data_IF_073009182541
#
_entry.id   IF_073009182541
#
_cell.length_a   1.000
_cell.length_b   1.000
_cell.length_c   1.000
_cell.angle_alpha   90.00
_cell.angle_beta   90.00
_cell.angle_gamma   90.00
#
_symmetry.space_group_name_H-M   'P 1'
#
loop_
_entity.id
_entity.type
_entity.pdbx_description
1 polymer ?
#
# COMPACT_ATOMS: atom_id res chain seq x y z
N UNK A 1 -0.06 1.68 -26.83
CA UNK A 1 -0.45 3.19 -26.59
C UNK A 1 -0.30 2.73 -25.41
N UNK A 2 0.07 3.25 -24.41
CA UNK A 2 0.40 3.50 -22.87
C UNK A 2 -0.55 4.67 -22.19
N UNK A 3 -1.83 4.37 -21.91
CA UNK A 3 -2.47 5.79 -21.96
C UNK A 3 -1.59 6.14 -20.25
N UNK A 4 -0.86 7.30 -20.85
CA UNK A 4 -0.43 8.46 -19.48
C UNK A 4 -1.91 8.66 -18.34
N UNK A 5 -1.31 7.50 -17.55
CA UNK A 5 -1.63 8.00 -16.11
C UNK A 5 -2.08 9.32 -15.46
N UNK A 6 -3.03 9.73 -15.62
CA UNK A 6 -3.29 11.60 -14.91
C UNK A 6 -3.45 11.19 -13.50
N UNK A 7 -1.75 12.00 -13.53
CA UNK A 7 -0.76 11.92 -12.02
C UNK A 7 -2.05 12.84 -11.50
N UNK A 8 -2.16 12.97 -10.29
CA UNK A 8 -3.52 14.29 -9.46
C UNK A 8 -2.48 15.39 -9.76
N UNK A 9 -2.94 16.49 -9.65
CA UNK A 9 -2.41 18.01 -9.77
C UNK A 9 -1.37 18.26 -8.50
N UNK A 10 -1.36 17.82 -7.77
CA UNK A 10 -0.33 18.10 -6.00
C UNK A 10 0.64 17.63 -6.79
N UNK A 11 0.73 15.88 -7.06
CA UNK A 11 1.70 15.00 -7.61
C UNK A 11 2.47 15.88 -8.48
N UNK A 12 2.15 16.01 -9.78
CA UNK A 12 2.42 16.79 -10.73
C UNK A 12 2.69 18.30 -10.71
N UNK A 13 2.72 19.02 -9.23
CA UNK A 13 3.48 20.18 -9.16
C UNK A 13 4.00 19.81 -8.21
N UNK A 14 4.37 18.92 -7.71
CA UNK A 14 5.90 18.27 -6.44
C UNK A 14 6.96 17.86 -7.31
N UNK A 15 6.14 17.21 -8.42
CA UNK A 15 7.09 16.92 -9.48
C UNK A 15 8.03 18.14 -10.60
N UNK A 16 7.45 18.70 -10.52
CA UNK A 16 7.97 20.20 -11.26
C UNK A 16 8.88 21.21 -10.68
N UNK A 17 8.40 20.99 -9.26
CA UNK A 17 9.11 21.94 -8.39
C UNK A 17 10.87 20.94 -8.33
N UNK A 18 10.76 19.49 -8.34
CA UNK A 18 11.96 18.74 -7.79
C UNK A 18 12.34 19.08 -9.41
N UNK A 19 11.82 18.84 -10.22
CA UNK A 19 12.42 19.33 -11.72
C UNK A 19 13.08 20.46 -11.78
N UNK A 20 12.66 21.31 -11.50
CA UNK A 20 13.44 23.18 -11.29
C UNK A 20 14.19 23.92 -10.36
N UNK A 21 14.47 22.85 -8.69
CA UNK A 21 15.43 22.67 -8.62
C UNK A 21 16.96 22.17 -8.66
N UNK A 22 18.26 23.15 -8.71
CA UNK A 22 18.82 23.18 -9.42
C UNK A 22 20.02 21.84 -8.65
N UNK A 23 19.52 21.71 -7.51
CA UNK A 23 19.82 20.12 -6.63
C UNK A 23 19.49 18.97 -7.30
N UNK A 24 19.25 18.06 -7.87
CA UNK A 24 18.73 17.17 -8.49
C UNK A 24 18.81 16.03 -7.66
N UNK A 25 19.57 15.84 -6.41
CA UNK A 25 20.04 14.60 -5.68
C UNK A 25 18.46 14.09 -5.41
N UNK A 26 17.81 14.93 -4.67
CA UNK A 26 16.33 14.35 -4.14
C UNK A 26 15.12 13.89 -5.52
N UNK A 27 15.51 14.56 -6.23
CA UNK A 27 14.69 14.22 -8.05
C UNK A 27 15.03 12.70 -7.75
N UNK A 28 16.79 12.50 -8.43
CA UNK A 28 17.50 10.85 -8.46
C UNK A 28 16.83 9.98 -7.77
N UNK A 29 17.45 10.46 -6.30
CA UNK A 29 16.53 9.43 -4.90
C UNK A 29 15.21 8.96 -5.37
N UNK A 30 14.20 10.12 -5.65
CA UNK A 30 12.96 9.43 -5.67
C UNK A 30 12.43 8.60 -6.98
N UNK A 31 13.30 8.23 -8.05
CA UNK A 31 12.90 7.55 -9.14
C UNK A 31 13.95 7.02 -9.41
N UNK A 32 15.36 6.83 -9.15
CA UNK A 32 16.10 5.52 -9.59
C UNK A 32 15.69 4.36 -9.72
N UNK A 33 15.41 3.86 -8.59
CA UNK A 33 14.56 2.43 -8.48
C UNK A 33 12.96 2.82 -8.23
N UNK A 34 12.54 1.17 -8.53
CA UNK A 34 11.18 1.30 -7.61
C UNK A 34 11.31 0.95 -6.25
N UNK A 35 9.84 1.10 -5.67
CA UNK A 35 9.83 0.91 -4.32
C UNK A 35 9.68 -0.58 -3.56
N UNK A 36 10.47 -1.47 -3.12
CA UNK A 36 10.78 -2.82 -2.87
C UNK A 36 10.39 -3.51 -1.46
N UNK A 37 9.51 -4.65 -1.28
CA UNK A 37 9.20 -5.52 -0.46
C UNK A 37 10.84 -5.70 0.55
N UNK A 38 10.68 -5.57 1.82
CA UNK A 38 11.83 -5.44 2.47
C UNK A 38 11.60 -6.87 3.55
N UNK A 39 12.49 -7.48 4.62
CA UNK A 39 11.93 -8.66 5.16
C UNK A 39 10.52 -8.05 6.45
N UNK A 40 10.35 -7.24 5.95
CA UNK A 40 8.94 -6.63 7.20
C UNK A 40 8.08 -5.58 6.70
N UNK A 41 7.99 -5.86 5.38
CA UNK A 41 7.11 -5.28 4.14
C UNK A 41 7.52 -4.22 3.53
N UNK A 42 6.61 -3.07 2.48
CA UNK A 42 6.75 -2.35 1.94
C UNK A 42 7.33 -1.27 2.68
N UNK A 43 8.58 -0.56 2.85
CA UNK A 43 9.09 0.64 3.72
C UNK A 43 9.65 1.43 2.43
N UNK A 44 9.50 2.78 2.96
CA UNK A 44 10.11 3.87 1.69
C UNK A 44 9.47 5.42 2.63
N UNK A 45 10.51 6.16 2.25
CA UNK A 45 10.35 7.65 2.55
C UNK A 45 8.86 8.26 1.93
N UNK A 46 8.09 8.94 2.49
CA UNK A 46 7.24 9.67 1.84
C UNK A 46 7.12 10.64 0.86
N UNK A 47 6.77 10.37 -0.25
CA UNK A 47 6.42 11.59 -1.12
C UNK A 47 6.57 11.23 -2.36
N UNK A 48 6.85 11.73 -3.91
CA UNK A 48 6.94 11.62 -4.62
C UNK A 48 7.52 10.57 -5.27
N UNK A 49 7.75 9.95 -6.24
CA UNK A 49 8.23 8.92 -6.74
C UNK A 49 8.11 7.39 -6.78
N UNK A 50 8.86 6.90 -7.75
CA UNK A 50 8.72 5.24 -8.03
C UNK A 50 8.99 4.80 -6.47
N UNK A 51 10.64 5.39 -5.90
CA UNK A 51 11.00 4.91 -4.42
C UNK A 51 10.67 5.66 -3.36
N UNK A 52 9.13 6.11 -3.49
CA UNK A 52 9.09 6.86 -2.32
C UNK A 52 7.60 5.93 -2.00
N UNK A 53 7.07 6.17 -0.55
CA UNK A 53 5.72 5.87 -0.30
C UNK A 53 4.81 6.64 -0.85
N UNK A 54 3.65 6.95 -1.57
CA UNK A 54 2.83 7.82 -2.04
C UNK A 54 1.37 6.72 -2.81
N UNK A 55 0.08 7.58 -2.75
CA UNK A 55 -0.68 6.74 -2.93
C UNK A 55 -0.53 5.80 -4.22
N UNK A 56 0.32 6.63 -5.26
CA UNK A 56 0.32 5.40 -6.67
C UNK A 56 1.03 3.78 -6.27
N UNK A 57 2.56 4.36 -5.21
CA UNK A 57 3.38 2.89 -5.14
C UNK A 57 2.39 1.94 -3.97
N UNK A 58 1.40 2.35 -3.21
CA UNK A 58 0.81 1.97 -2.12
C UNK A 58 -0.60 1.08 -3.03
N UNK A 59 -0.53 1.59 -4.06
CA UNK A 59 -1.88 0.96 -4.94
C UNK A 59 -1.57 -0.34 -5.89
N UNK A 60 -0.22 0.75 -6.35
CA UNK A 60 0.45 -1.28 -7.24
C UNK A 60 0.73 -2.14 -6.81
N UNK A 61 1.25 -1.96 -5.18
CA UNK A 61 1.76 -2.93 -4.23
C UNK A 61 0.15 -3.45 -3.98
N UNK A 62 -0.73 -3.28 -3.60
CA UNK A 62 -1.90 -4.15 -3.16
C UNK A 62 -2.64 -4.42 -4.81
N UNK A 63 -2.26 -4.00 -5.92
CA UNK A 63 -3.07 -4.49 -6.79
C UNK A 63 -2.03 -5.85 -6.90
N UNK A 64 -0.90 -5.75 -6.83
CA UNK A 64 0.05 -6.85 -6.60
C UNK A 64 -0.22 -8.02 -5.84
N UNK A 65 -0.62 -7.81 -4.43
CA UNK A 65 -1.07 -8.91 -3.94
C UNK A 65 -2.45 -9.18 -4.45
N UNK A 66 -3.60 -8.02 -4.68
CA UNK A 66 -4.65 -8.74 -5.40
C UNK A 66 -4.81 -10.02 -6.51
N UNK A 67 -3.76 -9.13 -7.05
CA UNK A 67 -3.01 -10.56 -8.34
C UNK A 67 -3.01 -12.02 -8.03
N UNK A 68 -1.73 -11.80 -7.05
CA UNK A 68 -1.74 -12.68 -6.22
C UNK A 68 -2.64 -13.93 -5.48
N UNK A 69 -3.33 -13.15 -4.81
CA UNK A 69 -4.87 -13.61 -4.41
C UNK A 69 -5.95 -14.33 -4.72
N UNK A 70 -5.79 -13.48 -6.07
CA UNK A 70 -7.06 -14.30 -7.63
C UNK A 70 -6.39 -15.26 -7.82
N UNK A 71 -5.08 -15.53 -8.17
CA UNK A 71 -3.84 -16.30 -8.69
C UNK A 71 -4.25 -17.68 -8.27
N UNK A 72 -3.86 -17.42 -6.40
CA UNK A 72 -4.02 -18.83 -5.58
C UNK A 72 -5.14 -19.38 -4.63
N UNK A 73 -6.30 -18.45 -4.71
CA UNK A 73 -7.24 -18.68 -4.18
C UNK A 73 -8.42 -18.80 -5.00
N UNK A 74 -8.02 -18.80 -6.49
CA UNK A 74 -8.94 -19.05 -7.42
C UNK A 74 -10.46 -19.91 -7.21
N UNK A 75 -10.06 -20.99 -6.13
CA UNK A 75 -11.16 -22.28 -5.89
C UNK A 75 -12.22 -22.06 -4.58
N UNK A 76 -11.82 -20.95 -4.41
CA UNK A 76 -12.66 -20.49 -3.09
C UNK A 76 -13.66 -19.44 -3.94
N UNK A 77 -15.11 -19.35 -3.26
CA UNK A 77 -16.62 -18.53 -3.94
C UNK A 77 -16.02 -17.31 -3.47
N UNK A 78 -15.32 -17.04 -2.17
CA UNK A 78 -15.16 -15.32 -1.71
C UNK A 78 -13.46 -15.27 -1.10
N UNK A 79 -12.54 -14.70 -1.70
CA UNK A 79 -11.45 -14.18 -1.28
C UNK A 79 -11.86 -13.14 -0.38
N UNK A 80 -11.28 -12.79 0.51
CA UNK A 80 -11.52 -12.07 1.94
C UNK A 80 -10.15 -11.40 2.71
N UNK A 81 -9.76 -10.21 2.54
CA UNK A 81 -8.77 -9.58 3.23
C UNK A 81 -9.19 -9.10 4.84
N UNK A 82 -8.57 -8.75 5.01
CA UNK A 82 -8.13 -7.61 6.98
C UNK A 82 -7.47 -6.27 6.49
N UNK A 83 -8.07 -5.04 6.35
CA UNK A 83 -7.20 -3.75 6.31
C UNK A 83 -7.16 -3.01 7.61
N UNK A 84 -5.99 -2.95 8.31
CA UNK A 84 -6.01 -2.24 9.43
C UNK A 84 -5.12 -0.87 9.04
N UNK A 85 -4.82 0.15 9.92
CA UNK A 85 -3.91 1.01 10.22
C UNK A 85 -4.06 1.86 11.22
N UNK A 86 -2.41 2.12 11.47
CA UNK A 86 -2.29 3.04 13.29
C UNK A 86 -2.51 4.50 13.09
N UNK A 87 -2.20 5.01 13.76
CA UNK A 87 -2.17 6.60 14.35
C UNK A 87 -1.49 7.16 13.56
N UNK A 88 -0.77 7.14 12.63
CA UNK A 88 0.14 8.32 12.12
C UNK A 88 -0.30 8.41 10.44
N UNK A 89 0.35 9.92 10.36
CA UNK A 89 -0.29 10.42 9.38
C UNK A 89 -0.42 9.38 7.81
N UNK A 90 -1.50 9.48 6.85
CA UNK A 90 -1.97 9.19 5.93
C UNK A 90 -2.05 7.41 6.38
N UNK A 91 -1.91 6.98 7.13
CA UNK A 91 -1.77 5.55 7.58
C UNK A 91 -3.35 5.37 7.20
N UNK A 92 -4.29 6.10 7.11
CA UNK A 92 -5.90 6.19 7.08
C UNK A 92 -6.53 6.06 5.35
N UNK A 93 -5.86 6.64 4.87
CA UNK A 93 -5.91 7.21 3.77
C UNK A 93 -5.47 5.81 2.91
N UNK A 94 -3.93 5.56 3.52
CA UNK A 94 -3.54 3.85 2.29
C UNK A 94 -4.37 3.16 2.69
N UNK A 95 -4.98 2.62 3.61
CA UNK A 95 -5.65 2.04 4.37
C UNK A 95 -7.25 1.88 3.24
N UNK A 96 -7.53 2.77 2.98
CA UNK A 96 -9.06 3.47 2.51
C UNK A 96 -8.95 3.07 0.85
N UNK A 97 -7.56 3.33 0.45
CA UNK A 97 -6.70 3.04 -0.93
C UNK A 97 -6.70 1.50 -0.94
N UNK A 98 -5.89 0.91 -0.54
CA UNK A 98 -5.84 -0.55 -0.43
C UNK A 98 -7.85 -1.17 -0.33
N UNK A 99 -8.21 -0.71 0.42
CA UNK A 99 -9.82 -1.50 0.37
C UNK A 99 -10.41 -1.15 -0.83
N UNK A 100 -10.24 -0.08 -1.21
CA UNK A 100 -10.73 -0.17 -3.04
C UNK A 100 -10.34 -0.51 -3.65
N UNK A 101 -9.10 -0.94 -3.53
CA UNK A 101 -8.21 -1.27 -4.83
C UNK A 101 -8.68 -3.27 -4.33
N UNK A 102 -8.53 -3.62 -3.66
CA UNK A 102 -9.17 -4.98 -3.46
C UNK A 102 -10.52 -5.34 -3.64
N UNK A 103 -11.25 -4.43 -3.13
CA UNK A 103 -12.88 -4.28 -3.69
C UNK A 103 -13.50 -4.31 -5.23
N UNK A 104 -12.19 -3.60 -5.77
CA UNK A 104 -12.19 -3.21 -7.28
C UNK A 104 -11.91 -4.63 -8.08
N UNK A 105 -11.09 -5.78 -7.20
CA UNK A 105 -10.65 -6.94 -7.53
C UNK A 105 -11.36 -7.97 -7.25
N UNK A 106 -12.75 -7.74 -6.65
CA UNK A 106 -13.22 -8.64 -6.19
C UNK A 106 -13.12 -9.47 -4.98
N UNK A 107 -12.23 -8.87 -4.08
CA UNK A 107 -11.99 -9.27 -2.95
C UNK A 107 -12.78 -8.83 -1.75
N UNK A 108 -13.21 -9.53 -1.19
CA UNK A 108 -14.12 -8.90 0.39
C UNK A 108 -13.42 -8.13 1.49
N UNK A 109 -13.59 -7.02 1.63
CA UNK A 109 -12.22 -6.03 2.69
C UNK A 109 -13.25 -6.19 3.94
N UNK A 110 -12.56 -6.76 4.88
CA UNK A 110 -13.32 -6.39 6.35
C UNK A 110 -11.82 -4.75 6.88
N UNK A 111 -12.41 -3.91 6.38
CA UNK A 111 -11.60 -2.59 6.79
C UNK A 111 -12.27 -1.72 8.33
N UNK A 112 -11.00 -1.87 9.25
CA UNK A 112 -11.12 -1.31 10.52
C UNK A 112 -11.44 0.54 10.41
N UNK A 113 -12.54 0.77 11.05
CA UNK A 113 -12.92 1.78 11.32
C UNK A 113 -11.77 3.07 11.90
N UNK A 114 -11.14 2.77 12.78
CA UNK A 114 -10.58 2.54 13.95
C UNK A 114 -9.02 2.21 13.88
N UNK A 115 -8.16 3.11 14.16
CA UNK A 115 -6.70 2.51 14.42
C UNK A 115 -6.94 1.25 15.67
N UNK A 116 -5.76 0.02 14.60
CA UNK A 116 -5.95 -1.39 15.64
C UNK A 116 -4.63 -1.62 15.75
N UNK A 117 -3.78 -2.27 16.95
CA UNK A 117 -2.48 -2.99 16.66
C UNK A 117 -3.25 -3.94 16.31
N UNK A 118 -1.60 -4.16 15.79
CA UNK A 118 -1.12 -5.50 14.84
C UNK A 118 -1.44 -7.20 15.35
N UNK A 119 -1.24 -7.31 16.36
CA UNK A 119 -2.38 -8.22 17.33
C UNK A 119 -3.33 -8.76 16.98
N UNK A 120 -4.41 -7.88 17.00
CA UNK A 120 -6.03 -7.79 16.92
C UNK A 120 -5.91 -7.82 15.25
N UNK A 121 -5.14 -7.20 14.38
CA UNK A 121 -5.46 -7.67 12.70
C UNK A 121 -4.95 -9.45 12.56
N UNK A 122 -4.15 -9.64 13.36
CA UNK A 122 -3.68 -11.23 13.54
C UNK A 122 -5.05 -12.23 14.00
N UNK A 123 -5.29 -11.50 14.90
CA UNK A 123 -6.46 -12.21 15.51
C UNK A 123 -7.76 -12.33 14.59
N UNK A 124 -7.86 -11.01 13.67
CA UNK A 124 -8.94 -10.65 12.54
C UNK A 124 -8.95 -11.76 11.69
N UNK A 125 -7.91 -11.77 10.61
CA UNK A 125 -7.87 -12.43 9.85
C UNK A 125 -7.84 -14.28 9.81
N UNK A 126 -7.80 -14.78 11.51
CA UNK A 126 -8.00 -15.97 11.44
C UNK A 126 -9.31 -16.38 12.07
N UNK A 127 -10.58 -15.32 12.53
CA UNK A 127 -11.29 -15.05 13.34
C UNK A 127 -12.46 -14.84 11.91
N UNK A 128 -12.16 -14.11 10.56
CA UNK A 128 -12.87 -14.17 9.62
C UNK A 128 -12.68 -14.91 8.34
N UNK A 129 -11.45 -15.85 8.74
CA UNK A 129 -11.19 -16.73 7.83
C UNK A 129 -10.96 -16.22 6.46
N UNK A 130 -9.83 -14.83 6.84
CA UNK A 130 -9.45 -14.15 5.54
C UNK A 130 -8.36 -14.86 4.98
N UNK A 131 -8.03 -14.88 3.98
CA UNK A 131 -6.74 -15.68 3.23
C UNK A 131 -5.36 -14.04 3.27
N UNK A 132 -5.32 -13.25 3.71
CA UNK A 132 -4.30 -12.33 3.94
C UNK A 132 -5.07 -11.06 5.30
N UNK A 133 -3.63 -10.29 5.51
CA UNK A 133 -4.16 -8.93 5.52
C UNK A 133 -2.92 -8.08 5.84
N UNK A 134 -3.66 -6.61 5.57
CA UNK A 134 -2.37 -5.76 5.55
C UNK A 134 -2.59 -4.73 6.47
N UNK A 135 -1.72 -4.28 7.80
CA UNK A 135 -1.81 -3.39 8.39
C UNK A 135 -0.67 -2.27 7.77
N UNK A 136 -1.17 -1.16 8.20
CA UNK A 136 -0.62 0.00 7.43
C UNK A 136 -0.08 1.04 8.17
N UNK A 137 0.95 1.26 8.11
CA UNK A 137 1.88 2.19 9.81
C UNK A 137 3.14 2.96 9.21
N UNK A 138 2.64 4.31 9.12
CA UNK A 138 3.50 5.32 8.37
C UNK A 138 4.37 6.19 9.25
N UNK A 139 5.66 6.16 8.86
CA UNK A 139 6.50 7.35 10.05
C UNK A 139 6.64 8.09 9.41
N UNK A 140 6.54 9.54 9.51
CA UNK A 140 6.56 10.55 8.92
C UNK A 140 8.27 11.09 8.90
N UNK A 141 9.13 10.01 9.61
CA UNK A 141 10.90 10.55 9.86
C UNK A 141 11.64 8.92 8.75
N UNK A 142 11.17 7.93 8.97
CA UNK A 142 11.82 6.96 8.44
C UNK A 142 10.89 5.90 8.17
N UNK A 143 10.33 5.78 6.93
CA UNK A 143 9.92 3.94 6.61
C UNK A 143 8.95 3.85 7.04
N UNK A 144 7.73 3.84 6.50
CA UNK A 144 6.27 3.23 5.86
C UNK A 144 6.57 1.65 6.26
N UNK A 145 5.60 0.94 6.81
CA UNK A 145 5.55 -0.30 6.64
C UNK A 145 3.98 -1.00 6.20
N UNK A 146 4.32 -1.31 5.00
CA UNK A 146 3.12 -2.19 4.81
C UNK A 146 3.56 -3.93 4.80
N UNK A 147 3.17 -3.93 6.23
CA UNK A 147 3.17 -5.44 6.58
C UNK A 147 2.07 -6.50 5.94
N UNK A 148 2.38 -7.60 5.28
CA UNK A 148 1.78 -8.59 4.55
C UNK A 148 1.69 -9.36 5.42
N UNK A 149 1.35 -10.31 6.62
CA UNK A 149 1.25 -11.41 6.56
C UNK A 149 0.28 -12.44 5.67
N UNK A 150 1.05 -13.24 5.06
CA UNK A 150 0.33 -14.45 4.25
C UNK A 150 -0.19 -15.55 5.33
N UNK A 151 -0.68 -15.70 6.21
CA UNK A 151 -1.70 -17.57 6.34
C UNK A 151 -1.39 -18.46 5.44
N UNK A 152 0.02 -18.66 5.04
CA UNK A 152 -0.62 -20.64 4.46
C UNK A 152 -0.98 -21.34 5.47
N UNK A 153 -1.78 -21.68 5.24
CA UNK A 153 -2.62 -22.84 5.89
C UNK A 153 -1.64 -24.57 5.54
#
# INVERSE_FOLDING_TARGET
MYKRQAYDAETQAEIKKMLANPDKTDLIEAFYKDLEFGTGGLRGIMGVGSNRMNIYTVGAATQGLSNYLNKNFKDLDQISVVVGHDCRNNSRLFAEISANIFSANGIKVYLFEDMRPTPEMSFAIRHFGCQSGINISTSPTLASALSSRTTAA
#
